data_IF_528900991505
#
_entry.id   IF_528900991505
#
_cell.length_a   1.000
_cell.length_b   1.000
_cell.length_c   1.000
_cell.angle_alpha   90.00
_cell.angle_beta   90.00
_cell.angle_gamma   90.00
#
_symmetry.space_group_name_H-M   'P 1'
#
loop_
_entity.id
_entity.type
_entity.pdbx_description
1 polymer ?
#
# COMPACT_ATOMS: atom_id res chain seq x y z
N UNK A 1 43.92 -35.24 -14.14
CA UNK A 1 43.46 -33.50 -14.11
C UNK A 1 41.82 -34.50 -14.47
N UNK A 2 40.98 -34.33 -13.94
CA UNK A 2 39.81 -34.21 -14.08
C UNK A 2 38.85 -33.08 -13.35
N UNK A 3 38.47 -32.42 -15.01
CA UNK A 3 37.85 -31.26 -14.18
C UNK A 3 36.55 -31.05 -13.85
N UNK A 4 36.83 -30.49 -12.78
CA UNK A 4 35.26 -29.91 -11.88
C UNK A 4 34.64 -29.19 -12.31
N UNK A 5 33.10 -29.29 -13.02
CA UNK A 5 32.63 -28.85 -13.77
C UNK A 5 31.19 -28.26 -12.19
N UNK A 6 31.23 -27.31 -11.41
CA UNK A 6 30.28 -26.69 -10.56
C UNK A 6 29.91 -25.55 -11.36
N UNK A 7 28.63 -25.99 -11.83
CA UNK A 7 28.14 -25.21 -12.65
C UNK A 7 26.91 -24.32 -11.22
N UNK A 8 27.80 -23.05 -10.85
CA UNK A 8 26.97 -22.65 -9.94
C UNK A 8 24.97 -21.93 -10.98
N UNK A 9 23.88 -22.55 -10.93
CA UNK A 9 22.96 -21.83 -11.60
C UNK A 9 22.32 -20.73 -10.58
N UNK A 10 22.22 -19.55 -11.19
CA UNK A 10 22.09 -18.53 -11.43
C UNK A 10 20.18 -18.62 -10.80
N UNK A 11 19.71 -18.81 -9.98
CA UNK A 11 18.14 -19.28 -9.80
C UNK A 11 18.07 -17.55 -9.72
N UNK A 12 17.52 -16.68 -11.01
CA UNK A 12 16.74 -15.45 -10.70
C UNK A 12 14.91 -15.61 -10.29
N UNK A 13 15.53 -15.32 -8.51
CA UNK A 13 14.62 -14.75 -8.05
C UNK A 13 13.47 -13.71 -8.53
N UNK A 14 12.09 -14.04 -9.38
CA UNK A 14 11.50 -12.96 -9.47
C UNK A 14 11.07 -12.49 -8.21
N UNK A 15 11.64 -11.98 -7.50
CA UNK A 15 10.69 -11.08 -6.56
C UNK A 15 9.66 -10.43 -6.94
N UNK A 16 8.16 -10.77 -5.91
CA UNK A 16 6.95 -9.52 -6.16
C UNK A 16 7.38 -8.28 -5.81
N UNK A 17 7.88 -7.47 -6.46
CA UNK A 17 8.04 -6.20 -5.43
C UNK A 17 6.61 -5.35 -4.94
N UNK A 18 6.54 -5.10 -4.26
CA UNK A 18 5.43 -4.67 -3.36
C UNK A 18 5.68 -3.31 -3.64
N UNK A 19 4.51 -2.47 -4.13
CA UNK A 19 4.75 -1.16 -3.74
C UNK A 19 4.92 -0.81 -2.66
N UNK A 20 5.78 0.07 -2.35
CA UNK A 20 6.15 0.66 -1.74
C UNK A 20 6.14 2.42 -1.29
N UNK A 21 5.36 2.27 -0.19
CA UNK A 21 4.44 3.90 0.37
C UNK A 21 4.73 3.94 1.33
N UNK A 22 5.06 5.51 1.61
CA UNK A 22 5.27 6.57 2.93
C UNK A 22 3.69 6.78 3.93
N UNK A 23 2.87 7.00 3.00
CA UNK A 23 1.97 7.23 3.80
C UNK A 23 0.89 6.21 3.27
N UNK A 24 -0.42 6.23 4.10
CA UNK A 24 -1.46 5.13 3.32
C UNK A 24 -2.69 5.42 4.76
N UNK A 25 -3.70 5.66 4.39
CA UNK A 25 -5.20 5.45 4.60
C UNK A 25 -6.08 4.61 4.48
N UNK A 26 -6.94 4.33 5.10
CA UNK A 26 -7.82 3.21 5.24
C UNK A 26 -9.66 4.47 4.43
N UNK A 27 -9.74 4.18 3.62
CA UNK A 27 -10.86 4.41 2.70
C UNK A 27 -11.95 3.85 2.45
N UNK A 28 -13.27 4.53 2.05
CA UNK A 28 -14.78 4.23 1.77
C UNK A 28 -15.24 5.05 1.35
N UNK A 29 -16.50 4.98 0.49
CA UNK A 29 -17.50 5.59 -0.49
C UNK A 29 -16.34 5.94 -1.70
N UNK A 30 -15.76 5.42 -1.89
CA UNK A 30 -15.25 5.59 -3.62
C UNK A 30 -15.56 5.52 -4.41
N UNK A 31 -15.90 6.48 -5.24
CA UNK A 31 -16.58 7.23 -6.32
C UNK A 31 -15.71 7.91 -7.46
N UNK A 32 -15.43 7.33 -8.60
CA UNK A 32 -14.93 8.05 -9.97
C UNK A 32 -16.02 8.20 -10.82
N UNK A 33 -15.37 9.73 -11.46
CA UNK A 33 -16.69 10.79 -11.88
C UNK A 33 -15.84 11.16 -13.24
N UNK A 34 -16.18 11.11 -14.08
CA UNK A 34 -16.00 12.16 -15.27
C UNK A 34 -15.80 13.56 -14.83
N UNK A 35 -14.98 14.26 -14.55
CA UNK A 35 -14.96 16.18 -14.23
C UNK A 35 -14.38 16.69 -15.11
N UNK A 36 -15.35 17.91 -16.03
CA UNK A 36 -15.03 18.72 -17.28
C UNK A 36 -16.33 18.27 -18.00
N UNK A 37 -15.64 18.39 -19.35
CA UNK A 37 -16.41 18.53 -20.46
C UNK A 37 -17.31 19.40 -20.97
N UNK A 38 -17.48 20.91 -21.46
CA UNK A 38 -18.64 21.44 -21.75
C UNK A 38 -18.72 21.27 -23.21
N UNK A 39 -20.13 22.09 -23.96
CA UNK A 39 -20.08 22.28 -24.91
C UNK A 39 -19.42 22.66 -26.28
N UNK A 40 -18.50 23.90 -25.58
CA UNK A 40 -17.63 24.40 -26.39
C UNK A 40 -16.34 23.85 -25.96
N UNK A 41 -15.85 22.54 -24.77
CA UNK A 41 -14.45 22.18 -24.46
C UNK A 41 -15.50 20.78 -24.13
N UNK A 42 -14.60 19.67 -25.13
CA UNK A 42 -15.12 18.04 -24.72
C UNK A 42 -14.27 17.72 -24.12
N UNK A 43 -13.47 18.06 -23.50
CA UNK A 43 -12.41 17.35 -22.77
C UNK A 43 -13.05 17.44 -21.20
N UNK A 44 -13.00 15.62 -20.82
CA UNK A 44 -12.93 15.10 -19.52
C UNK A 44 -11.79 14.07 -18.72
N UNK A 45 -12.07 14.88 -17.86
CA UNK A 45 -10.89 14.39 -16.60
C UNK A 45 -11.52 12.99 -15.98
N UNK A 46 -10.98 12.11 -15.36
CA UNK A 46 -11.81 11.61 -14.36
C UNK A 46 -10.79 12.22 -12.81
N UNK A 47 -11.73 12.16 -11.74
CA UNK A 47 -11.45 12.23 -10.36
C UNK A 47 -12.44 11.20 -9.72
N UNK A 48 -11.15 10.45 -9.35
CA UNK A 48 -11.56 9.49 -7.46
C UNK A 48 -11.74 10.45 -6.37
N UNK A 49 -13.06 10.21 -5.91
CA UNK A 49 -13.61 11.23 -4.55
C UNK A 49 -13.73 9.71 -3.26
N UNK A 50 -12.86 9.80 -1.90
CA UNK A 50 -13.16 8.77 -1.30
C UNK A 50 -13.25 9.29 0.18
N UNK A 51 -14.10 8.97 1.31
CA UNK A 51 -13.86 9.23 2.38
C UNK A 51 -12.36 8.46 3.01
N UNK A 52 -11.67 9.84 3.96
CA UNK A 52 -11.02 8.92 5.08
C UNK A 52 -11.41 8.57 6.14
N UNK A 53 -11.16 7.38 6.51
CA UNK A 53 -11.64 6.23 7.82
C UNK A 53 -10.56 6.82 8.78
N UNK A 54 -10.48 7.88 9.48
CA UNK A 54 -9.18 8.37 10.71
C UNK A 54 -9.39 7.16 12.09
N UNK A 55 -10.46 6.13 12.33
CA UNK A 55 -10.42 4.98 12.92
C UNK A 55 -9.85 3.93 12.48
N UNK A 56 -10.72 3.32 10.75
CA UNK A 56 -9.82 2.52 10.60
C UNK A 56 -8.37 2.63 10.30
N UNK A 57 -7.65 3.76 9.66
CA UNK A 57 -6.78 3.60 9.40
C UNK A 57 -5.54 3.72 10.83
N UNK A 58 -6.32 4.55 12.00
CA UNK A 58 -5.17 4.27 13.57
C UNK A 58 -5.36 2.50 13.48
N UNK A 59 -6.76 1.78 13.48
CA UNK A 59 -6.68 0.35 13.72
C UNK A 59 -5.67 -0.42 12.65
N UNK A 60 -5.73 0.01 11.33
CA UNK A 60 -4.73 -1.10 10.20
C UNK A 60 -3.42 -0.95 10.89
N UNK A 61 -2.79 0.83 11.06
CA UNK A 61 -1.52 1.50 11.44
C UNK A 61 -0.86 0.62 12.43
N UNK A 62 -1.88 0.60 13.39
CA UNK A 62 -1.13 -0.02 14.88
C UNK A 62 -1.08 -1.35 14.81
N UNK A 63 -2.16 -2.44 13.61
CA UNK A 63 -1.55 -3.82 13.62
C UNK A 63 -0.14 -3.90 12.37
N UNK A 64 -0.06 -2.69 11.57
CA UNK A 64 0.79 -2.99 10.73
C UNK A 64 2.06 -2.24 11.41
N UNK A 65 2.00 -1.89 12.21
CA UNK A 65 3.35 -1.52 13.25
C UNK A 65 3.93 -2.56 13.84
N UNK A 66 2.81 -3.39 14.14
CA UNK A 66 3.31 -5.11 14.92
C UNK A 66 3.49 -6.36 13.90
N UNK A 67 3.45 -5.61 12.56
CA UNK A 67 3.59 -6.65 11.50
C UNK A 67 5.21 -7.27 11.62
N UNK A 68 5.04 -8.66 11.69
CA UNK A 68 7.01 -9.44 11.22
C UNK A 68 6.36 -10.33 11.06
N UNK A 69 6.15 -10.46 9.27
CA UNK A 69 5.78 -11.59 8.05
C UNK A 69 7.00 -12.42 7.88
N UNK A 70 8.18 -11.68 7.73
CA UNK A 70 8.99 -12.56 7.07
C UNK A 70 10.21 -11.39 7.57
N UNK A 71 11.52 -11.20 6.19
CA UNK A 71 12.56 -10.53 6.21
C UNK A 71 12.81 -9.59 5.03
N UNK A 72 11.24 -9.11 4.30
CA UNK A 72 11.76 -8.28 3.29
C UNK A 72 11.10 -6.95 4.01
N UNK A 73 11.40 -5.51 3.63
CA UNK A 73 11.19 -4.41 4.45
C UNK A 73 9.14 -4.12 4.28
N UNK A 74 8.58 -4.63 3.67
CA UNK A 74 7.28 -4.47 3.78
C UNK A 74 6.80 -5.57 4.78
N UNK A 75 7.17 -6.53 5.33
CA UNK A 75 7.12 -7.71 6.30
C UNK A 75 7.35 -6.72 7.88
N UNK A 76 7.66 -5.69 7.98
CA UNK A 76 8.10 -4.95 9.36
C UNK A 76 7.40 -3.34 8.93
N UNK A 77 7.21 -3.07 9.66
CA UNK A 77 6.68 -1.44 10.24
C UNK A 77 7.47 -0.97 11.18
N UNK A 78 8.86 -0.79 11.47
CA UNK A 78 9.18 -0.15 12.91
C UNK A 78 9.19 1.18 13.10
N UNK A 79 8.94 1.96 11.76
CA UNK A 79 8.68 3.33 11.88
C UNK A 79 7.45 4.00 11.87
N UNK A 80 6.40 2.82 11.71
CA UNK A 80 5.01 3.16 11.52
C UNK A 80 4.50 4.31 12.40
N UNK A 81 3.79 5.45 12.04
CA UNK A 81 3.45 6.48 13.21
C UNK A 81 1.35 7.05 12.29
N UNK A 82 0.81 6.43 13.26
CA UNK A 82 -0.26 7.42 13.14
C UNK A 82 -0.10 8.96 13.26
N UNK A 83 -0.48 10.25 12.64
CA UNK A 83 -0.93 11.11 12.83
C UNK A 83 -1.94 11.41 13.11
N UNK A 84 -2.92 11.44 13.43
CA UNK A 84 -4.40 11.48 13.76
C UNK A 84 -5.44 11.29 12.57
N UNK A 85 -4.96 11.46 11.03
CA UNK A 85 -5.72 10.87 10.30
C UNK A 85 -4.66 9.53 9.01
N UNK A 86 -3.91 9.93 9.07
CA UNK A 86 -2.75 9.12 8.23
C UNK A 86 -1.93 7.79 8.77
N UNK A 87 -1.66 6.94 8.21
CA UNK A 87 -0.07 5.96 8.50
C UNK A 87 0.66 6.88 7.65
N UNK A 88 1.65 6.91 8.71
CA UNK A 88 3.09 7.45 8.07
C UNK A 88 4.48 6.36 8.11
N UNK A 89 5.21 6.14 7.61
CA UNK A 89 6.34 5.54 7.47
C UNK A 89 7.45 6.46 6.57
N UNK A 90 8.22 6.81 7.37
CA UNK A 90 9.23 7.58 6.83
C UNK A 90 10.16 6.82 5.60
N UNK A 91 10.39 5.66 6.10
CA UNK A 91 11.49 4.82 5.36
C UNK A 91 10.52 3.92 4.30
N UNK A 92 9.43 3.75 4.04
CA UNK A 92 8.73 3.37 2.76
C UNK A 92 8.41 1.85 3.22
N UNK A 93 7.96 1.60 4.42
CA UNK A 93 7.85 0.17 4.66
C UNK A 93 6.43 -0.47 4.65
N UNK A 94 5.36 0.77 4.50
CA UNK A 94 3.83 0.31 4.07
C UNK A 94 3.71 -0.48 2.73
N UNK A 95 3.11 -1.34 2.64
CA UNK A 95 3.03 -2.35 1.18
C UNK A 95 1.32 -2.04 0.53
N UNK A 96 1.28 -1.39 -0.06
CA UNK A 96 -0.50 -1.37 -0.54
C UNK A 96 -1.25 -2.21 -0.47
N UNK A 97 -0.88 -3.76 -1.19
CA UNK A 97 -1.73 -4.77 -0.77
C UNK A 97 -1.78 -4.93 0.33
N UNK A 98 -0.77 -5.11 1.19
CA UNK A 98 -0.98 -5.74 3.06
C UNK A 98 -1.45 -4.25 3.87
N UNK A 99 -1.60 -3.10 3.49
CA UNK A 99 -1.79 -2.19 3.98
C UNK A 99 -3.99 -2.51 3.74
N UNK A 100 -3.86 -2.05 2.62
CA UNK A 100 -5.48 -3.02 1.91
C UNK A 100 -6.41 -4.12 2.74
N UNK A 101 -5.30 -5.10 2.66
CA UNK A 101 -5.58 -6.04 3.62
C UNK A 101 -6.13 -5.67 5.25
N UNK A 102 -5.54 -5.23 5.90
CA UNK A 102 -5.71 -4.86 7.21
C UNK A 102 -7.02 -3.52 6.92
N UNK A 103 -7.08 -2.37 6.21
CA UNK A 103 -8.37 -2.01 6.13
C UNK A 103 -9.36 -2.60 6.12
N UNK A 104 -9.15 -3.47 5.12
CA UNK A 104 -10.78 -4.24 4.43
C UNK A 104 -10.80 -5.55 5.49
N UNK A 105 -10.37 -6.31 6.00
CA UNK A 105 -10.42 -7.82 6.51
C UNK A 105 -10.12 -7.40 8.23
N UNK A 106 -9.76 -6.21 8.56
CA UNK A 106 -9.23 -6.54 10.21
C UNK A 106 -10.12 -5.34 10.63
N UNK A 107 -10.34 -3.80 9.70
CA UNK A 107 -10.65 -2.42 10.43
C UNK A 107 -11.99 -1.60 9.86
N UNK A 108 -12.70 -2.52 9.13
CA UNK A 108 -14.13 -2.23 8.19
C UNK A 108 -14.62 -1.72 7.02
N UNK A 109 -13.07 -0.77 7.07
CA UNK A 109 -12.73 -0.17 5.82
C UNK A 109 -13.32 -0.66 4.28
N UNK A 110 -13.57 -0.27 3.38
CA UNK A 110 -14.12 -0.67 1.77
C UNK A 110 -12.77 -0.83 1.11
N UNK A 111 -11.73 -0.16 1.79
CA UNK A 111 -10.00 -0.06 0.81
C UNK A 111 -9.33 0.53 1.57
N UNK A 112 -8.36 0.78 0.77
CA UNK A 112 -7.48 1.95 1.01
C UNK A 112 -6.67 2.20 -0.36
N UNK A 113 -5.90 3.74 0.24
CA UNK A 113 -5.25 4.86 -0.26
C UNK A 113 -3.65 4.52 0.05
N UNK A 114 -2.98 4.73 -0.67
CA UNK A 114 -1.35 4.80 -0.37
C UNK A 114 -0.69 5.52 -1.49
N UNK A 115 0.65 6.28 -0.99
CA UNK A 115 0.95 7.33 -1.97
C UNK A 115 2.27 6.77 -3.24
#
# INVERSE_FOLDING_TARGET
MQLSIITLGLMAASGAHAALHKAAACVSNRVSSPVGGTPFSPSNNWQTTYEVLAGATQCACNMYKQRNTGSEIWDTCPDCTFDGTICNSAAGHIGGDQFTYYCEKKCGAQGAEAD
#
